data_IF_980224424263
#
_entry.id   IF_980224424263
#
_cell.length_a   1.000
_cell.length_b   1.000
_cell.length_c   1.000
_cell.angle_alpha   90.00
_cell.angle_beta   90.00
_cell.angle_gamma   90.00
#
_symmetry.space_group_name_H-M   'P 1'
#
loop_
_entity.id
_entity.type
_entity.pdbx_description
1 polymer ?
#
# COMPACT_ATOMS: atom_id res chain seq x y z
N UNK A 1 18.51 -4.66 -67.04
CA UNK A 1 18.74 -3.29 -67.12
C UNK A 1 17.07 -3.37 -68.32
N UNK A 2 16.22 -2.63 -67.59
CA UNK A 2 14.60 -2.35 -68.20
C UNK A 2 13.91 -1.52 -66.69
N UNK A 3 13.59 0.17 -66.79
CA UNK A 3 13.34 0.26 -65.43
C UNK A 3 11.58 1.63 -66.14
N UNK A 4 10.90 1.22 -65.37
CA UNK A 4 9.99 2.19 -65.01
C UNK A 4 8.81 1.38 -65.77
N UNK A 5 7.58 1.48 -65.86
CA UNK A 5 6.51 2.76 -65.36
C UNK A 5 4.89 2.33 -64.88
N UNK A 6 4.74 2.84 -63.46
CA UNK A 6 4.04 3.67 -62.71
C UNK A 6 2.18 2.95 -63.54
N UNK A 7 1.48 2.52 -62.25
CA UNK A 7 0.48 2.84 -62.21
C UNK A 7 -0.02 2.57 -60.70
N UNK A 8 -0.30 3.49 -59.68
CA UNK A 8 -0.85 3.55 -58.38
C UNK A 8 -2.19 3.05 -58.91
N UNK A 9 -2.80 2.13 -58.13
CA UNK A 9 -3.99 1.63 -57.80
C UNK A 9 -4.24 1.54 -56.48
N UNK A 10 -5.16 2.29 -55.56
CA UNK A 10 -5.31 2.39 -54.00
C UNK A 10 -6.20 1.12 -54.33
N UNK A 11 -5.53 0.03 -53.44
CA UNK A 11 -6.71 -1.05 -52.57
C UNK A 11 -6.24 -0.59 -51.03
N UNK A 12 -8.16 0.32 -50.16
CA UNK A 12 -7.42 0.45 -49.24
C UNK A 12 -8.55 -0.99 -48.87
N UNK A 13 -7.61 -1.59 -47.77
CA UNK A 13 -8.63 -2.35 -46.70
C UNK A 13 -8.31 -2.17 -45.74
N UNK A 14 -9.04 -1.35 -45.04
CA UNK A 14 -9.52 -0.95 -43.63
C UNK A 14 -10.33 -2.55 -42.89
N UNK A 15 -9.49 -2.98 -41.78
CA UNK A 15 -9.81 -3.62 -40.68
C UNK A 15 -9.32 -3.60 -39.35
N UNK A 16 -10.23 -2.97 -38.67
CA UNK A 16 -10.06 -2.67 -37.47
C UNK A 16 -10.08 -4.00 -36.33
N UNK A 17 -10.20 -3.62 -35.41
CA UNK A 17 -9.88 -4.61 -33.98
C UNK A 17 -8.75 -5.41 -33.76
N UNK A 18 -8.49 -4.96 -32.53
CA UNK A 18 -8.66 -4.48 -30.89
C UNK A 18 -7.32 -4.68 -30.34
N UNK A 19 -7.53 -4.48 -29.38
CA UNK A 19 -7.72 -3.27 -28.39
C UNK A 19 -7.25 -3.53 -26.65
N UNK A 20 -7.32 -2.24 -26.00
CA UNK A 20 -6.03 -2.04 -25.42
C UNK A 20 -6.34 -3.77 -23.97
N UNK A 21 -5.27 -4.44 -23.71
CA UNK A 21 -5.43 -4.95 -22.11
C UNK A 21 -4.45 -3.56 -21.24
N UNK A 22 -5.53 -2.96 -21.24
CA UNK A 22 -5.95 -2.03 -19.84
C UNK A 22 -5.93 -3.29 -18.94
N UNK A 23 -4.75 -3.41 -18.36
CA UNK A 23 -4.87 -4.29 -16.35
C UNK A 23 -6.05 -3.39 -16.56
N UNK A 24 -7.12 -4.21 -15.63
CA UNK A 24 -7.76 -3.99 -15.08
C UNK A 24 -8.08 -3.96 -13.70
N UNK A 25 -6.96 -2.96 -12.85
CA UNK A 25 -7.41 -2.89 -11.72
C UNK A 25 -8.65 -3.12 -10.97
N UNK A 26 -8.99 -4.09 -10.52
CA UNK A 26 -9.91 -4.30 -10.05
C UNK A 26 -10.20 -3.31 -9.05
N UNK A 27 -10.88 -2.22 -8.57
CA UNK A 27 -11.31 -1.89 -7.47
C UNK A 27 -11.78 -2.53 -5.89
N UNK A 28 -10.73 -3.13 -5.40
CA UNK A 28 -11.38 -3.47 -4.38
C UNK A 28 -12.01 -3.14 -3.20
N UNK A 29 -13.33 -3.13 -2.61
CA UNK A 29 -13.74 -2.11 -2.18
C UNK A 29 -12.93 -1.99 -0.63
N UNK A 30 -13.74 -0.97 -0.18
CA UNK A 30 -12.86 -0.46 0.98
C UNK A 30 -12.86 -1.58 2.24
N UNK A 31 -11.44 -1.81 2.85
CA UNK A 31 -11.70 -2.06 4.14
C UNK A 31 -12.12 -2.81 5.14
N UNK A 32 -12.45 -4.48 4.58
CA UNK A 32 -12.68 -5.69 5.28
C UNK A 32 -12.12 -5.84 5.86
N UNK A 33 -12.36 -6.43 7.12
CA UNK A 33 -11.30 -7.30 7.83
C UNK A 33 -11.18 -8.31 6.69
N UNK A 34 -9.51 -8.83 7.08
CA UNK A 34 -9.21 -10.23 6.03
C UNK A 34 -10.70 -11.26 6.35
N UNK A 35 -10.74 -12.24 5.08
CA UNK A 35 -11.63 -13.42 5.14
C UNK A 35 -10.43 -14.31 5.19
N UNK A 36 -8.96 -14.32 5.05
CA UNK A 36 -8.31 -15.18 4.89
C UNK A 36 -7.92 -15.87 6.05
N UNK A 37 -8.45 -17.19 6.36
CA UNK A 37 -7.97 -17.48 8.15
C UNK A 37 -6.39 -17.47 8.24
N UNK A 38 -5.65 -18.17 7.27
CA UNK A 38 -4.42 -17.73 7.69
C UNK A 38 -3.61 -16.33 7.85
N UNK A 39 -3.75 -15.25 7.27
CA UNK A 39 -3.79 -14.09 7.47
C UNK A 39 -4.59 -13.64 8.65
N UNK A 40 -5.69 -13.94 9.35
CA UNK A 40 -6.06 -13.55 10.59
C UNK A 40 -4.70 -14.31 11.40
N UNK A 41 -5.00 -15.70 11.50
CA UNK A 41 -4.01 -16.13 12.29
C UNK A 41 -2.48 -15.51 12.62
N UNK A 42 -2.13 -15.00 11.09
CA UNK A 42 -0.85 -14.34 11.14
C UNK A 42 -0.64 -12.94 11.65
N UNK A 43 -1.31 -12.32 11.64
CA UNK A 43 -2.14 -10.99 12.39
C UNK A 43 -2.49 -11.19 13.93
N UNK A 44 -3.07 -11.97 14.46
CA UNK A 44 -3.01 -12.64 15.47
C UNK A 44 -2.23 -12.62 16.15
N UNK A 45 -1.05 -13.66 15.54
CA UNK A 45 0.27 -14.02 16.13
C UNK A 45 1.13 -13.02 16.17
N UNK A 46 1.29 -12.04 15.38
CA UNK A 46 1.80 -10.67 15.53
C UNK A 46 1.50 -10.51 16.16
N UNK A 47 -0.09 -9.56 16.50
CA UNK A 47 -0.07 -8.95 18.22
C UNK A 47 0.53 -9.58 19.20
N UNK A 48 0.18 -10.77 19.53
CA UNK A 48 0.48 -11.53 20.48
C UNK A 48 2.14 -11.38 20.63
N UNK A 49 2.41 -11.18 19.68
CA UNK A 49 4.04 -11.01 19.79
C UNK A 49 4.95 -10.22 20.19
N UNK A 50 3.99 -9.04 19.62
CA UNK A 50 4.21 -7.28 20.14
C UNK A 50 3.96 -7.33 21.62
N UNK A 51 2.83 -7.94 21.45
CA UNK A 51 2.86 -7.89 23.57
C UNK A 51 3.18 -8.04 24.14
N UNK A 52 4.25 -8.95 23.83
CA UNK A 52 5.82 -10.20 24.53
C UNK A 52 6.92 -8.96 24.63
N UNK A 53 6.72 -8.32 23.67
CA UNK A 53 8.26 -7.69 23.31
C UNK A 53 9.09 -8.29 22.13
N UNK A 54 8.55 -9.13 21.12
CA UNK A 54 8.99 -9.79 20.41
C UNK A 54 8.62 -9.37 19.02
N UNK A 55 9.05 -8.21 18.95
CA UNK A 55 9.10 -7.50 17.50
C UNK A 55 9.54 -7.44 16.19
N UNK A 56 11.04 -8.37 15.88
CA UNK A 56 11.67 -8.95 14.77
C UNK A 56 10.30 -10.06 14.34
N UNK A 57 9.96 -11.10 15.45
CA UNK A 57 8.84 -12.59 15.16
C UNK A 57 7.46 -11.84 14.60
N UNK A 58 7.18 -10.89 15.71
CA UNK A 58 5.51 -9.74 14.72
C UNK A 58 6.09 -9.37 12.79
N UNK A 59 6.71 -9.01 13.48
CA UNK A 59 7.44 -8.38 11.79
C UNK A 59 6.90 -9.91 10.97
N UNK A 60 7.77 -10.40 10.69
CA UNK A 60 8.20 -11.99 9.88
C UNK A 60 6.38 -12.02 10.03
N UNK A 61 5.87 -12.37 10.99
CA UNK A 61 4.43 -13.11 10.90
C UNK A 61 3.67 -11.78 10.07
N UNK A 62 3.46 -10.48 9.94
CA UNK A 62 3.04 -9.51 9.00
C UNK A 62 3.65 -9.92 7.58
N UNK A 63 5.09 -10.07 7.27
CA UNK A 63 5.35 -9.67 6.34
C UNK A 63 5.03 -11.08 5.65
N UNK A 64 4.92 -12.42 6.27
CA UNK A 64 4.01 -13.65 6.07
C UNK A 64 2.95 -13.42 5.50
N UNK A 65 2.02 -12.43 6.28
CA UNK A 65 0.56 -12.56 5.59
C UNK A 65 1.12 -11.02 4.45
N UNK A 66 1.67 -10.01 4.67
CA UNK A 66 1.62 -9.55 3.10
C UNK A 66 1.90 -10.38 1.85
N UNK A 67 2.76 -11.33 1.63
CA UNK A 67 2.99 -11.88 0.78
C UNK A 67 1.60 -12.78 0.50
N UNK A 68 0.77 -13.21 1.23
CA UNK A 68 -0.60 -13.47 0.96
C UNK A 68 -1.48 -12.33 0.28
N UNK A 69 -1.19 -11.41 0.94
CA UNK A 69 -2.10 -10.33 0.60
C UNK A 69 -1.62 -9.00 0.73
N UNK A 70 -0.99 -8.76 -0.43
CA UNK A 70 0.44 -7.29 -0.49
C UNK A 70 -0.59 -5.89 -1.07
N UNK A 71 -1.80 -5.99 -0.95
CA UNK A 71 -2.57 -4.86 -0.82
C UNK A 71 -3.56 -5.00 0.29
N UNK A 72 -2.83 -5.40 1.32
CA UNK A 72 -3.85 -5.16 2.64
C UNK A 72 -3.99 -4.19 3.27
N UNK A 73 -4.75 -2.96 3.76
CA UNK A 73 -3.54 -1.97 3.96
C UNK A 73 -3.65 -1.70 5.69
N UNK A 74 -4.53 -2.91 6.64
CA UNK A 74 -4.30 -2.87 7.84
C UNK A 74 -2.43 -3.56 8.44
N UNK A 75 -2.24 -4.49 7.21
CA UNK A 75 -0.95 -5.16 7.27
C UNK A 75 0.26 -4.36 7.26
N UNK A 76 -0.16 -3.60 6.20
CA UNK A 76 0.86 -2.46 6.25
C UNK A 76 1.13 -1.18 7.50
N UNK A 77 -0.15 -1.16 8.05
CA UNK A 77 -0.27 -0.32 9.78
C UNK A 77 0.48 -0.82 10.31
N UNK A 78 0.00 -2.23 10.40
CA UNK A 78 0.69 -3.15 11.83
C UNK A 78 2.09 -3.32 11.51
N UNK A 79 2.66 -2.98 10.62
CA UNK A 79 4.15 -3.57 10.18
C UNK A 79 4.42 -1.96 11.10
N UNK A 80 4.50 -0.93 10.34
CA UNK A 80 4.10 0.39 10.63
C UNK A 80 4.63 0.65 11.51
N UNK A 81 3.25 0.31 12.72
CA UNK A 81 3.36 0.57 14.12
C UNK A 81 4.89 -0.59 14.70
N UNK A 82 5.19 -1.72 14.47
CA UNK A 82 6.64 -2.60 14.88
C UNK A 82 7.81 -1.74 14.60
N UNK A 83 7.65 -0.91 13.61
CA UNK A 83 9.26 0.13 13.02
C UNK A 83 9.44 1.02 13.80
N UNK A 84 8.00 1.73 14.23
CA UNK A 84 8.07 2.73 14.70
C UNK A 84 8.65 2.41 16.35
N UNK A 85 8.34 1.23 16.98
CA UNK A 85 8.79 0.98 18.11
C UNK A 85 10.36 0.36 17.96
N UNK A 86 10.63 -0.23 16.88
CA UNK A 86 12.04 -0.75 16.83
C UNK A 86 12.91 0.48 16.08
N UNK A 87 12.39 1.80 16.62
CA UNK A 87 13.02 3.15 16.24
C UNK A 87 13.89 3.07 14.77
N UNK A 88 12.91 2.35 13.81
CA UNK A 88 12.90 2.36 12.19
C UNK A 88 12.24 3.24 11.77
N UNK A 89 12.58 4.65 12.30
CA UNK A 89 11.34 5.56 11.95
C UNK A 89 11.58 5.77 10.21
N UNK A 90 11.97 5.50 9.63
CA UNK A 90 12.01 5.68 8.20
C UNK A 90 11.39 4.65 7.56
N UNK A 91 11.37 3.30 7.86
CA UNK A 91 10.83 2.12 7.34
C UNK A 91 9.03 2.84 8.11
N UNK A 92 8.87 2.96 9.32
CA UNK A 92 7.58 3.26 9.78
C UNK A 92 6.64 4.36 9.02
N UNK A 93 7.31 5.26 8.52
CA UNK A 93 6.70 6.67 7.77
C UNK A 93 6.15 5.58 6.28
N UNK A 94 7.23 5.17 5.64
CA UNK A 94 6.87 4.46 4.31
C UNK A 94 5.73 3.27 4.19
N UNK A 95 5.77 2.60 5.35
CA UNK A 95 4.74 1.78 5.39
C UNK A 95 3.50 2.03 5.98
N UNK A 96 3.15 3.25 6.79
CA UNK A 96 2.10 3.77 7.21
C UNK A 96 1.89 4.97 6.09
N UNK A 97 2.81 5.50 5.07
CA UNK A 97 2.39 6.05 3.46
C UNK A 97 1.33 4.84 2.33
N UNK A 98 2.49 3.33 2.98
CA UNK A 98 1.68 2.80 1.85
C UNK A 98 -0.13 2.04 2.24
N UNK A 99 0.21 2.22 3.35
CA UNK A 99 -1.14 1.72 4.29
C UNK A 99 -2.66 2.99 3.68
N UNK A 100 -1.99 4.04 3.65
CA UNK A 100 -2.70 5.13 3.75
C UNK A 100 -3.25 4.89 2.03
N UNK A 101 -2.60 5.23 1.01
CA UNK A 101 -2.42 4.50 -0.35
C UNK A 101 -3.59 3.70 -0.55
N UNK A 102 -3.96 2.20 0.49
CA UNK A 102 -4.29 1.23 -0.14
C UNK A 102 -5.71 1.30 0.89
N UNK A 103 -5.90 2.28 1.70
CA UNK A 103 -6.55 2.47 2.79
C UNK A 103 -8.04 2.75 2.11
N UNK A 104 -8.27 3.17 1.03
CA UNK A 104 -9.46 3.35 0.27
C UNK A 104 -10.16 4.46 1.12
N UNK A 105 -11.41 4.43 1.66
CA UNK A 105 -12.33 5.33 2.66
C UNK A 105 -12.20 5.44 3.90
N UNK A 106 -11.59 4.43 3.98
CA UNK A 106 -11.24 3.67 5.86
C UNK A 106 -10.29 5.40 6.09
N UNK A 107 -10.74 5.94 6.75
CA UNK A 107 -10.66 7.51 7.33
C UNK A 107 -10.13 7.22 8.80
N UNK A 108 -10.90 6.12 9.25
CA UNK A 108 -9.99 6.03 11.13
C UNK A 108 -8.17 5.19 10.74
N UNK A 109 -8.04 4.21 9.99
CA UNK A 109 -7.16 3.59 9.67
C UNK A 109 -6.16 4.96 8.88
N UNK A 110 -6.48 5.10 8.31
CA UNK A 110 -5.74 7.11 7.89
C UNK A 110 -5.07 7.63 8.88
N UNK A 111 -6.13 8.28 9.60
CA UNK A 111 -6.05 8.98 10.76
C UNK A 111 -4.62 8.19 11.61
N UNK A 112 -4.91 7.09 11.70
CA UNK A 112 -3.59 6.21 12.75
C UNK A 112 -2.44 6.23 12.13
N UNK A 113 -2.35 5.68 11.06
CA UNK A 113 -1.60 5.55 9.96
C UNK A 113 -0.55 7.43 10.01
N UNK A 114 -1.16 8.23 9.84
CA UNK A 114 -0.95 9.85 9.64
C UNK A 114 -0.15 10.08 11.47
N UNK A 115 -0.85 9.26 12.36
CA UNK A 115 -0.13 9.67 13.82
C UNK A 115 1.01 8.70 13.79
N UNK A 116 1.31 7.77 12.96
CA UNK A 116 2.43 6.95 12.68
C UNK A 116 3.40 7.91 12.27
N UNK A 117 2.95 8.59 10.96
CA UNK A 117 3.65 9.35 10.01
C UNK A 117 4.55 10.63 10.91
N UNK A 118 3.51 11.01 11.69
CA UNK A 118 3.94 12.09 12.38
C UNK A 118 4.52 11.64 13.50
N UNK A 119 4.68 10.75 14.36
CA UNK A 119 5.58 10.57 15.13
C UNK A 119 7.15 10.25 14.80
N UNK A 120 6.84 9.27 13.49
CA UNK A 120 8.35 9.14 12.86
C UNK A 120 9.18 10.08 12.55
N UNK A 121 8.50 10.84 11.76
CA UNK A 121 9.13 12.25 11.60
C UNK A 121 9.49 13.28 12.53
N UNK A 122 8.86 13.45 13.95
CA UNK A 122 9.20 13.88 14.79
C UNK A 122 10.77 13.66 15.66
N UNK A 123 10.53 12.15 15.70
CA UNK A 123 11.62 11.28 15.80
C UNK A 123 12.88 11.80 14.80
N UNK A 124 12.28 11.68 13.62
CA UNK A 124 13.73 11.67 12.54
C UNK A 124 14.12 13.69 12.63
N UNK A 125 13.77 14.35 13.04
CA UNK A 125 14.01 15.94 13.34
C UNK A 125 13.07 16.45 12.59
N UNK A 126 11.84 16.12 11.49
CA UNK A 126 11.16 16.81 11.30
C UNK A 126 10.14 17.57 11.51
N UNK A 127 10.06 18.11 12.20
CA UNK A 127 9.63 18.81 13.20
C UNK A 127 8.15 19.62 12.41
N UNK A 128 8.54 20.36 11.31
CA UNK A 128 7.49 20.79 10.22
C UNK A 128 6.45 19.44 9.64
N UNK A 129 7.00 18.57 9.24
CA UNK A 129 6.26 17.52 8.49
C UNK A 129 5.56 16.87 9.40
N UNK A 130 6.06 16.11 10.93
CA UNK A 130 5.07 15.47 12.01
C UNK A 130 4.21 16.46 12.01
N UNK A 131 3.86 18.19 12.24
CA UNK A 131 3.02 18.55 12.50
C UNK A 131 1.93 18.54 11.57
N UNK A 132 2.26 18.41 10.18
CA UNK A 132 1.02 18.25 9.15
C UNK A 132 0.96 17.12 9.13
N UNK A 133 1.33 16.06 9.79
CA UNK A 133 0.84 14.72 9.72
C UNK A 133 -0.07 14.74 11.02
N UNK A 134 0.22 15.07 11.93
CA UNK A 134 -0.46 15.11 13.28
C UNK A 134 -2.24 15.97 13.03
N UNK A 135 -1.86 16.80 11.80
CA UNK A 135 -3.07 18.19 11.50
C UNK A 135 -3.80 16.75 10.55
N UNK A 136 -3.56 15.97 9.87
CA UNK A 136 -4.13 14.96 9.02
C UNK A 136 -4.89 14.38 9.69
N UNK A 137 -4.54 13.21 10.57
CA UNK A 137 -4.52 12.56 11.68
C UNK A 137 -6.20 13.51 12.52
N UNK A 138 -6.00 14.63 12.81
CA UNK A 138 -7.14 15.10 13.48
C UNK A 138 -8.21 15.35 12.65
N UNK A 139 -7.67 15.72 11.19
CA UNK A 139 -8.97 16.18 10.44
C UNK A 139 -9.54 14.74 9.53
N UNK A 140 -9.45 13.85 10.16
CA UNK A 140 -10.13 12.67 9.38
C UNK A 140 -10.95 11.81 10.34
N UNK A 141 -12.36 12.13 10.61
CA UNK A 141 -12.85 11.94 11.97
C UNK A 141 -13.56 10.46 10.96
#
# INVERSE_FOLDING_TARGET
MKIITRRVFILITILFFGGCAGHQQIAVPPTQPSENTAVIALLNKAGDQSAAGQMDKASENLERALRIEPHNPVLWHELARIRLEQGQYRQAENMAAKSNMLAGTNRYLKAENWRIIGEARNRLGDLHGARDAFEKAESSP
#
